data_IF_076415531948
#
_entry.id   IF_076415531948
#
_cell.length_a   1.000
_cell.length_b   1.000
_cell.length_c   1.000
_cell.angle_alpha   90.00
_cell.angle_beta   90.00
_cell.angle_gamma   90.00
#
_symmetry.space_group_name_H-M   'P 1'
#
loop_
_entity.id
_entity.type
_entity.pdbx_description
1 polymer ?
#
# COMPACT_ATOMS: atom_id res chain seq x y z
N UNK A 1 3.64 35.13 33.39
CA UNK A 1 3.78 34.32 35.10
C UNK A 1 5.10 33.70 34.99
N UNK A 2 5.94 33.62 35.96
CA UNK A 2 6.64 32.75 36.31
C UNK A 2 5.72 32.37 37.28
N UNK A 3 6.55 30.92 38.39
CA UNK A 3 6.24 30.29 39.22
C UNK A 3 5.37 28.97 39.21
N UNK A 4 5.36 28.06 39.58
CA UNK A 4 6.17 27.45 40.44
C UNK A 4 6.88 25.94 40.52
N UNK A 5 7.57 25.45 41.26
CA UNK A 5 8.72 24.25 41.10
C UNK A 5 7.91 23.51 42.37
N UNK A 6 7.04 22.46 42.12
CA UNK A 6 7.17 21.66 43.14
C UNK A 6 8.39 20.61 43.03
N UNK A 7 9.11 20.42 44.39
CA UNK A 7 10.21 19.75 44.70
C UNK A 7 9.33 18.53 45.43
N UNK A 8 9.59 17.68 45.24
CA UNK A 8 9.71 16.00 45.70
C UNK A 8 11.15 15.26 45.58
N UNK A 9 11.73 15.50 46.14
CA UNK A 9 12.99 14.45 46.71
C UNK A 9 12.66 13.28 47.41
N UNK A 10 12.98 12.03 46.26
CA UNK A 10 12.72 11.04 47.30
C UNK A 10 13.32 10.12 45.95
N UNK A 11 14.65 10.10 46.06
CA UNK A 11 15.16 8.98 45.07
C UNK A 11 16.21 8.40 46.51
N UNK A 12 16.19 7.45 46.21
CA UNK A 12 17.49 6.62 47.09
C UNK A 12 18.79 6.48 45.78
N UNK A 13 20.24 6.61 47.03
CA UNK A 13 21.06 6.69 46.56
C UNK A 13 21.83 5.54 45.91
N UNK A 14 22.54 5.53 44.88
CA UNK A 14 23.23 4.21 43.93
C UNK A 14 24.42 3.95 44.52
N UNK A 15 24.86 2.27 45.11
CA UNK A 15 25.67 1.56 45.41
C UNK A 15 27.20 2.37 44.87
N UNK A 16 28.53 2.64 45.49
CA UNK A 16 29.36 2.99 44.88
C UNK A 16 29.91 2.28 43.91
N UNK A 17 30.25 2.44 42.66
CA UNK A 17 30.78 1.73 41.60
C UNK A 17 32.70 1.39 42.12
N UNK A 18 32.51 0.00 42.20
CA UNK A 18 34.12 -0.31 42.49
C UNK A 18 34.71 -0.13 40.91
N UNK A 19 35.53 0.61 41.46
CA UNK A 19 35.99 1.57 40.37
C UNK A 19 36.74 0.38 39.28
N UNK A 20 36.62 0.28 37.91
CA UNK A 20 37.22 -0.13 36.62
C UNK A 20 38.62 -1.01 36.62
N UNK A 21 39.56 -0.12 37.40
CA UNK A 21 41.33 -0.38 37.80
C UNK A 21 41.01 -1.69 38.78
N UNK A 22 39.97 -1.81 39.97
CA UNK A 22 40.19 -3.44 40.81
C UNK A 22 39.94 -4.37 39.87
N UNK A 23 38.83 -4.74 38.92
CA UNK A 23 38.88 -5.49 38.21
C UNK A 23 39.75 -5.83 37.09
N UNK A 24 40.68 -5.37 36.80
CA UNK A 24 41.85 -5.51 35.86
C UNK A 24 42.73 -6.13 36.60
N UNK A 25 42.74 -5.90 38.05
CA UNK A 25 44.43 -6.42 38.83
C UNK A 25 43.38 -8.07 39.17
N UNK A 26 42.87 -8.59 38.90
CA UNK A 26 41.96 -9.83 39.28
C UNK A 26 42.18 -10.80 38.58
N UNK A 27 42.17 -10.51 37.13
CA UNK A 27 42.27 -11.92 36.08
C UNK A 27 43.59 -12.08 35.62
N UNK A 28 44.66 -11.82 36.99
CA UNK A 28 46.25 -12.40 36.54
C UNK A 28 46.59 -13.80 37.02
N UNK A 29 45.93 -14.55 38.01
CA UNK A 29 46.55 -15.76 38.21
C UNK A 29 45.32 -17.10 37.65
N UNK A 30 45.13 -17.72 36.63
CA UNK A 30 44.62 -19.43 36.63
C UNK A 30 45.44 -19.39 34.99
N UNK A 31 46.77 -20.20 35.46
CA UNK A 31 47.78 -20.81 33.84
C UNK A 31 47.89 -22.06 34.63
N UNK A 32 47.04 -22.78 34.48
CA UNK A 32 47.40 -24.33 34.55
C UNK A 32 46.32 -25.19 34.12
N UNK A 33 45.90 -24.97 33.32
CA UNK A 33 44.41 -26.31 32.78
C UNK A 33 43.89 -26.40 31.49
N UNK A 34 44.52 -25.24 30.87
CA UNK A 34 44.07 -24.91 29.42
C UNK A 34 44.46 -25.90 28.25
N UNK A 35 45.19 -27.22 28.60
CA UNK A 35 45.91 -27.89 27.36
C UNK A 35 44.83 -29.11 27.13
N UNK A 36 44.09 -29.48 28.40
CA UNK A 36 43.56 -30.55 28.02
C UNK A 36 41.99 -30.39 27.73
N UNK A 37 41.49 -29.34 28.04
CA UNK A 37 40.16 -28.83 27.55
C UNK A 37 39.78 -28.77 26.31
N UNK A 38 41.30 -28.18 25.57
CA UNK A 38 41.00 -27.56 24.09
C UNK A 38 41.31 -28.76 23.39
N UNK A 39 41.18 -29.99 23.65
CA UNK A 39 41.66 -31.50 22.67
C UNK A 39 40.35 -32.00 22.87
N UNK A 40 39.48 -31.70 24.50
CA UNK A 40 38.04 -32.23 24.39
C UNK A 40 36.87 -31.21 23.90
N UNK A 41 37.23 -30.41 23.55
CA UNK A 41 36.45 -29.35 22.83
C UNK A 41 36.01 -29.69 21.77
N UNK A 42 37.67 -29.69 20.80
CA UNK A 42 37.56 -30.06 19.59
C UNK A 42 36.82 -30.84 19.45
N UNK A 43 36.97 -32.42 19.95
CA UNK A 43 36.52 -33.67 19.36
C UNK A 43 34.82 -33.44 19.50
N UNK A 44 34.60 -32.72 20.40
CA UNK A 44 32.68 -32.34 20.73
C UNK A 44 32.00 -31.57 19.72
N UNK A 45 33.14 -30.91 18.81
CA UNK A 45 32.82 -29.39 17.74
C UNK A 45 32.26 -30.46 16.22
N UNK A 46 33.48 -31.64 16.35
CA UNK A 46 32.66 -32.66 14.74
C UNK A 46 31.54 -33.60 14.64
N UNK A 47 31.05 -33.47 16.06
CA UNK A 47 29.97 -34.56 15.95
C UNK A 47 28.73 -33.68 16.36
N UNK A 48 28.59 -32.73 17.00
CA UNK A 48 27.14 -31.58 16.47
C UNK A 48 27.20 -31.36 15.51
N UNK A 49 26.35 -32.25 14.46
CA UNK A 49 25.54 -31.90 13.32
C UNK A 49 24.67 -30.90 13.74
N UNK A 50 24.82 -29.75 13.58
CA UNK A 50 23.69 -28.75 13.73
C UNK A 50 21.87 -29.08 13.58
N UNK A 51 21.30 -29.79 14.51
CA UNK A 51 20.25 -30.07 14.57
C UNK A 51 19.45 -29.03 13.80
N UNK A 52 19.34 -29.80 12.94
CA UNK A 52 18.53 -28.63 11.90
C UNK A 52 17.60 -28.43 12.60
N UNK A 53 17.53 -26.71 13.14
CA UNK A 53 16.13 -25.62 13.20
C UNK A 53 15.09 -26.48 12.45
N UNK A 54 14.23 -26.80 12.68
CA UNK A 54 13.02 -27.07 12.18
C UNK A 54 12.47 -25.83 11.91
N UNK A 55 13.15 -25.02 11.08
CA UNK A 55 12.44 -23.78 10.05
C UNK A 55 12.03 -24.26 9.28
N UNK A 56 10.42 -24.47 9.89
CA UNK A 56 9.05 -24.52 8.76
C UNK A 56 9.79 -23.98 7.55
N UNK A 57 10.22 -25.06 6.80
CA UNK A 57 10.48 -24.85 4.86
C UNK A 57 9.03 -24.35 4.23
N UNK A 58 9.03 -23.17 4.62
CA UNK A 58 7.72 -22.37 4.02
C UNK A 58 8.04 -22.73 2.47
N UNK A 59 6.80 -23.71 2.35
CA UNK A 59 6.47 -24.24 1.05
C UNK A 59 6.35 -22.87 0.34
N UNK A 60 7.71 -22.60 -0.20
CA UNK A 60 8.04 -21.69 -1.40
C UNK A 60 6.99 -22.15 -2.91
N UNK A 61 5.93 -22.03 -2.66
CA UNK A 61 4.71 -21.94 -3.38
C UNK A 61 4.51 -20.74 -4.49
N UNK A 62 5.24 -21.36 -5.62
CA UNK A 62 5.62 -20.41 -6.99
C UNK A 62 4.00 -20.81 -7.58
N UNK A 63 2.95 -19.85 -7.86
CA UNK A 63 1.64 -19.96 -8.88
C UNK A 63 2.04 -19.59 -9.75
N UNK A 64 1.69 -20.41 -11.14
CA UNK A 64 1.15 -19.57 -12.34
C UNK A 64 -0.16 -19.01 -12.28
N UNK A 65 -0.22 -17.71 -12.73
CA UNK A 65 -1.43 -16.60 -12.67
C UNK A 65 -1.80 -16.23 -13.94
N UNK A 66 -3.49 -16.61 -14.15
CA UNK A 66 -4.01 -15.66 -15.25
C UNK A 66 -4.62 -14.25 -14.79
N UNK A 67 -4.50 -13.18 -14.76
CA UNK A 67 -5.07 -11.65 -14.90
C UNK A 67 -5.60 -11.28 -15.92
N UNK A 68 -6.82 -10.98 -16.23
CA UNK A 68 -7.55 -9.93 -16.95
C UNK A 68 -7.22 -8.36 -16.86
N UNK A 69 -6.75 -8.25 -17.02
CA UNK A 69 -6.06 -6.57 -16.95
C UNK A 69 -6.28 -5.24 -17.89
N UNK A 70 -7.71 -4.73 -17.97
CA UNK A 70 -7.68 -3.85 -19.13
C UNK A 70 -8.32 -4.58 -20.58
N UNK A 71 -9.11 -5.73 -20.09
CA UNK A 71 -9.87 -6.72 -21.28
C UNK A 71 -8.27 -7.62 -21.59
N UNK A 72 -7.13 -7.41 -21.52
CA UNK A 72 -6.04 -8.48 -22.03
C UNK A 72 -5.68 -9.45 -20.70
N UNK A 73 -5.86 -10.91 -21.28
CA UNK A 73 -5.15 -11.68 -20.03
C UNK A 73 -3.98 -11.63 -20.27
N UNK A 74 -3.36 -11.96 -19.25
CA UNK A 74 -1.73 -11.76 -18.95
C UNK A 74 -1.46 -12.99 -17.73
N UNK A 75 -0.66 -13.57 -18.00
CA UNK A 75 0.41 -14.64 -17.09
C UNK A 75 1.70 -13.96 -16.46
N UNK A 76 1.40 -14.41 -15.41
CA UNK A 76 2.90 -14.42 -14.91
C UNK A 76 3.07 -15.62 -13.48
N UNK A 77 4.37 -15.90 -13.76
CA UNK A 77 4.24 -16.89 -12.31
C UNK A 77 5.20 -16.08 -10.93
N UNK A 78 4.62 -16.44 -10.39
CA UNK A 78 4.43 -15.36 -8.60
C UNK A 78 4.79 -15.88 -7.66
N UNK A 79 5.18 -15.57 -6.48
CA UNK A 79 4.80 -16.01 -4.74
C UNK A 79 3.38 -16.19 -4.50
N UNK A 80 2.90 -16.98 -3.72
CA UNK A 80 1.41 -17.24 -3.71
C UNK A 80 0.89 -15.47 -2.59
N UNK A 81 2.19 -15.51 -1.58
CA UNK A 81 2.11 -13.90 -1.10
C UNK A 81 1.83 -12.98 -1.90
N UNK A 82 2.18 -12.74 -3.42
CA UNK A 82 2.29 -11.53 -4.04
C UNK A 82 1.45 -11.28 -4.08
N UNK A 83 0.94 -9.85 -4.11
CA UNK A 83 0.25 -9.22 -4.24
C UNK A 83 -0.59 -8.32 -5.16
N UNK A 84 -1.56 -7.81 -6.17
CA UNK A 84 -1.99 -7.77 -7.17
C UNK A 84 -1.63 -6.41 -7.56
N UNK A 85 -1.07 -5.79 -6.81
CA UNK A 85 -0.49 -4.35 -6.76
C UNK A 85 1.24 -4.87 -7.46
N UNK A 86 1.69 -5.69 -6.97
CA UNK A 86 3.00 -6.16 -7.14
C UNK A 86 3.20 -6.96 -8.60
N UNK A 87 2.10 -8.01 -8.38
CA UNK A 87 2.09 -8.84 -9.78
C UNK A 87 2.03 -8.05 -10.91
N UNK A 88 1.30 -7.36 -11.37
CA UNK A 88 0.60 -5.79 -12.04
C UNK A 88 1.72 -5.24 -12.43
N UNK A 89 2.74 -4.74 -11.75
CA UNK A 89 3.76 -3.53 -11.43
C UNK A 89 4.89 -4.25 -11.78
N UNK A 90 5.35 -5.50 -11.09
CA UNK A 90 6.93 -6.40 -11.65
C UNK A 90 6.50 -7.88 -11.91
N UNK A 91 5.85 -8.64 -12.36
CA UNK A 91 5.74 -9.63 -12.67
C UNK A 91 4.94 -9.81 -13.81
N UNK A 92 4.24 -8.75 -14.45
CA UNK A 92 3.44 -8.82 -15.65
C UNK A 92 4.59 -7.96 -16.99
N UNK A 93 4.31 -8.69 -17.98
CA UNK A 93 4.92 -8.32 -19.25
C UNK A 93 3.75 -7.99 -20.46
N UNK A 94 3.66 -6.79 -20.77
CA UNK A 94 4.33 -5.39 -20.02
C UNK A 94 3.82 -5.16 -18.91
N UNK A 95 4.61 -4.60 -17.70
CA UNK A 95 4.24 -3.96 -16.72
C UNK A 95 3.45 -2.94 -16.98
N UNK A 96 2.06 -3.12 -16.02
CA UNK A 96 1.10 -2.16 -15.43
C UNK A 96 1.28 -1.22 -14.14
N UNK A 97 2.03 -0.08 -14.38
CA UNK A 97 2.64 0.91 -13.44
C UNK A 97 1.94 2.11 -13.00
N UNK A 98 0.29 1.84 -13.55
CA UNK A 98 -0.38 3.30 -12.98
C UNK A 98 -0.64 2.91 -11.92
N UNK A 99 -1.25 1.74 -11.12
CA UNK A 99 -1.80 1.87 -10.07
C UNK A 99 -0.40 1.77 -9.04
N UNK A 100 -0.10 2.55 -7.90
CA UNK A 100 1.37 3.51 -7.85
C UNK A 100 1.46 2.34 -6.10
N UNK A 101 2.87 2.20 -5.47
CA UNK A 101 3.38 1.21 -4.51
C UNK A 101 3.32 2.74 -4.02
N UNK A 102 2.80 3.17 -2.53
CA UNK A 102 2.98 4.29 -1.68
C UNK A 102 3.13 3.92 -0.61
N UNK A 103 2.11 2.99 0.50
CA UNK A 103 2.29 3.21 1.54
C UNK A 103 2.22 1.31 2.01
N UNK A 104 1.59 0.49 1.26
CA UNK A 104 1.08 -0.98 0.36
C UNK A 104 0.92 -1.97 2.30
N UNK A 105 0.30 -0.79 2.62
CA UNK A 105 -0.70 -0.83 4.02
C UNK A 105 -1.85 -0.26 3.69
N UNK A 106 -2.66 -0.33 2.96
CA UNK A 106 -4.08 -0.19 2.64
C UNK A 106 -4.60 1.34 3.02
N UNK A 107 -3.76 2.12 3.31
CA UNK A 107 -3.95 3.39 4.11
C UNK A 107 -4.07 4.71 3.32
N UNK A 108 -3.57 5.15 2.03
CA UNK A 108 -3.15 5.82 1.03
C UNK A 108 -4.30 5.67 -0.46
N UNK A 109 -4.55 4.44 -0.64
CA UNK A 109 -5.38 4.52 -2.17
C UNK A 109 -5.21 4.66 -3.61
N UNK A 110 -3.50 4.92 -3.04
CA UNK A 110 -3.17 5.40 -4.31
C UNK A 110 -2.46 3.99 -5.49
N UNK A 111 -2.67 2.68 -5.00
CA UNK A 111 -3.02 1.41 -5.75
C UNK A 111 -4.30 0.95 -6.15
N UNK A 112 -5.29 1.82 -5.85
CA UNK A 112 -6.36 1.58 -6.37
C UNK A 112 -7.09 1.44 -7.67
N UNK A 113 -7.51 -0.05 -8.03
CA UNK A 113 -8.23 -0.53 -9.36
C UNK A 113 -9.50 -0.74 -9.09
N UNK A 114 -10.21 -1.02 -10.23
CA UNK A 114 -11.38 -2.12 -10.20
C UNK A 114 -10.99 -3.12 -10.49
N UNK A 115 -11.64 -3.54 -9.42
CA UNK A 115 -11.94 -5.33 -9.47
C UNK A 115 -13.44 -5.70 -9.90
N UNK A 116 -14.16 -6.04 -10.75
CA UNK A 116 -15.01 -6.34 -10.97
C UNK A 116 -16.39 -5.23 -10.83
N UNK A 117 -15.86 -4.07 -11.26
CA UNK A 117 -16.37 -2.91 -11.61
C UNK A 117 -16.32 -1.56 -10.04
N UNK A 118 -15.74 -2.68 -8.82
CA UNK A 118 -15.61 -2.17 -7.59
C UNK A 118 -14.38 -1.64 -7.37
N UNK A 119 -14.31 -0.58 -6.70
CA UNK A 119 -12.64 0.05 -6.28
C UNK A 119 -12.10 -1.02 -5.27
N UNK A 120 -11.00 -1.21 -5.27
CA UNK A 120 -10.28 -1.83 -4.73
C UNK A 120 -8.32 -1.74 -3.96
N UNK A 121 -7.96 -1.63 -2.82
CA UNK A 121 -6.76 -1.50 -2.73
C UNK A 121 -6.01 -2.46 -3.46
N UNK A 122 -5.05 -2.74 -4.36
CA UNK A 122 -4.60 -3.85 -5.15
C UNK A 122 -3.82 -4.49 -4.29
N UNK A 123 -2.63 -3.37 -3.21
CA UNK A 123 -1.93 -3.91 -1.86
C UNK A 123 -2.00 -4.97 -1.48
N UNK A 124 -3.59 -4.87 -1.26
CA UNK A 124 -4.45 -5.74 0.04
C UNK A 124 -5.34 -7.09 -0.67
N UNK A 125 -5.00 -7.01 -1.78
CA UNK A 125 -5.64 -8.09 -2.45
C UNK A 125 -4.36 -9.25 -3.45
N UNK A 126 -4.63 -10.67 -2.97
CA UNK A 126 -3.17 -11.35 -3.34
C UNK A 126 -3.48 -11.54 -5.24
N UNK A 127 -2.90 -11.51 -5.91
CA UNK A 127 -2.56 -11.66 -6.89
C UNK A 127 -3.32 -13.13 -7.51
N UNK A 128 -3.43 -14.39 -6.73
CA UNK A 128 -4.23 -15.90 -7.12
C UNK A 128 -5.14 -15.53 -7.01
N UNK A 129 -5.94 -14.35 -6.27
CA UNK A 129 -7.30 -14.77 -5.86
C UNK A 129 -7.91 -13.74 -6.71
N UNK A 130 -7.25 -12.91 -7.43
CA UNK A 130 -7.64 -11.88 -8.63
C UNK A 130 -7.67 -12.80 -9.71
N UNK A 131 -7.27 -14.31 -10.25
CA UNK A 131 -7.40 -14.76 -11.28
C UNK A 131 -8.93 -15.09 -11.69
N UNK A 132 -9.22 -14.76 -13.14
CA UNK A 132 -11.04 -15.23 -13.27
C UNK A 132 -11.62 -13.94 -12.98
N UNK A 133 -10.80 -12.40 -12.58
CA UNK A 133 -11.77 -11.24 -12.27
C UNK A 133 -11.26 -10.26 -13.45
N UNK A 134 -12.07 -9.69 -13.41
CA UNK A 134 -11.97 -8.16 -14.07
C UNK A 134 -10.78 -7.37 -13.75
N UNK A 135 -9.71 -6.61 -14.08
CA UNK A 135 -9.22 -6.10 -13.28
C UNK A 135 -9.33 -4.36 -14.32
N UNK A 136 -9.31 -3.42 -14.09
CA UNK A 136 -9.56 -2.30 -14.74
C UNK A 136 -8.65 -0.92 -14.17
N UNK A 137 -7.40 -0.81 -14.69
CA UNK A 137 -6.42 0.26 -13.87
C UNK A 137 -6.69 1.85 -14.84
N UNK A 138 -6.00 2.60 -14.56
CA UNK A 138 -6.19 4.10 -14.73
C UNK A 138 -6.08 3.99 -16.29
N UNK A 139 -4.96 2.58 -16.78
CA UNK A 139 -4.72 2.96 -18.17
C UNK A 139 -5.88 2.28 -19.03
N UNK A 140 -7.07 1.47 -18.11
CA UNK A 140 -7.95 0.93 -18.89
C UNK A 140 -9.37 2.15 -18.96
N UNK A 141 -9.10 3.31 -18.56
CA UNK A 141 -10.29 4.06 -18.36
C UNK A 141 -10.55 5.14 -19.19
N UNK A 142 -9.23 5.58 -19.95
CA UNK A 142 -8.61 5.90 -21.53
C UNK A 142 -7.50 6.21 -21.78
N UNK A 143 -7.82 6.50 -23.13
CA UNK A 143 -6.30 6.46 -23.67
C UNK A 143 -5.57 7.98 -23.71
N UNK A 144 -4.44 8.09 -23.78
CA UNK A 144 -3.39 9.39 -24.42
C UNK A 144 -4.14 10.49 -25.55
N UNK A 145 -5.18 9.81 -26.38
CA UNK A 145 -5.49 10.40 -28.01
C UNK A 145 -7.17 10.22 -27.56
N UNK A 146 -7.34 9.97 -26.24
CA UNK A 146 -8.98 9.75 -25.81
C UNK A 146 -9.00 9.32 -24.14
N UNK A 147 -9.01 10.80 -23.39
CA UNK A 147 -9.08 10.53 -21.95
C UNK A 147 -10.76 10.44 -22.00
N UNK A 148 -10.93 9.88 -20.80
CA UNK A 148 -11.76 9.94 -20.14
C UNK A 148 -12.48 11.14 -19.59
N UNK A 149 -14.03 10.92 -18.93
CA UNK A 149 -14.30 12.56 -19.08
C UNK A 149 -13.93 13.08 -17.31
N UNK A 150 -13.28 11.82 -16.33
CA UNK A 150 -12.35 12.88 -14.90
C UNK A 150 -10.67 12.72 -15.59
N UNK A 151 -10.21 11.69 -16.53
CA UNK A 151 -9.12 12.29 -17.05
C UNK A 151 -8.75 13.84 -17.12
N UNK A 152 -9.71 14.24 -18.21
CA UNK A 152 -10.25 15.52 -18.57
C UNK A 152 -9.99 16.60 -17.81
N UNK A 153 -11.28 16.15 -16.98
CA UNK A 153 -11.46 16.97 -16.03
C UNK A 153 -10.11 17.47 -14.95
N UNK A 154 -9.37 16.25 -14.69
CA UNK A 154 -8.11 16.08 -13.42
C UNK A 154 -7.23 17.25 -14.18
N UNK A 155 -7.30 17.21 -16.11
CA UNK A 155 -6.32 18.36 -16.74
C UNK A 155 -6.77 19.58 -16.74
N UNK A 156 -7.73 19.90 -16.77
CA UNK A 156 -8.50 21.00 -16.85
C UNK A 156 -8.39 21.90 -15.55
N UNK A 157 -8.64 21.32 -14.58
CA UNK A 157 -8.51 21.80 -13.06
C UNK A 157 -7.34 21.58 -12.30
N UNK A 158 -6.47 21.56 -13.30
CA UNK A 158 -5.25 21.41 -12.45
C UNK A 158 -5.33 20.50 -11.09
N UNK A 159 -5.83 18.96 -11.26
CA UNK A 159 -5.91 17.89 -10.09
C UNK A 159 -5.14 17.47 -9.84
N UNK A 160 -3.75 17.52 -10.05
CA UNK A 160 -2.23 17.02 -9.78
C UNK A 160 -1.53 17.92 -9.67
N UNK A 161 -0.31 17.49 -9.08
CA UNK A 161 1.25 17.76 -9.11
C UNK A 161 2.12 17.10 -9.51
N UNK A 162 2.27 16.04 -8.09
CA UNK A 162 3.78 15.38 -8.38
C UNK A 162 3.21 13.97 -9.51
N UNK A 163 1.67 13.56 -9.09
CA UNK A 163 1.18 12.69 -10.10
C UNK A 163 0.74 11.17 -9.61
N UNK A 164 1.40 11.43 -8.55
CA UNK A 164 1.58 9.69 -7.40
C UNK A 164 0.44 9.12 -6.94
N UNK A 165 -0.72 10.42 -6.59
CA UNK A 165 -1.55 9.63 -6.11
C UNK A 165 -2.98 9.92 -7.11
N UNK A 166 -3.00 10.56 -8.53
CA UNK A 166 -3.69 11.04 -9.42
C UNK A 166 -4.26 9.37 -9.71
N UNK A 167 -3.39 8.24 -10.27
CA UNK A 167 -4.00 6.83 -10.85
C UNK A 167 -5.42 6.76 -9.47
N UNK A 168 -5.30 6.57 -8.42
CA UNK A 168 -5.92 6.08 -7.15
C UNK A 168 -7.24 6.83 -7.43
N UNK A 169 -7.41 8.06 -7.11
CA UNK A 169 -8.31 9.48 -7.36
C UNK A 169 -8.92 9.16 -8.56
N UNK A 170 -8.53 8.74 -9.53
CA UNK A 170 -9.13 8.91 -11.21
C UNK A 170 -9.86 7.76 -11.22
N UNK A 171 -9.63 6.56 -10.78
CA UNK A 171 -9.85 5.11 -10.70
C UNK A 171 -11.27 5.20 -9.38
N UNK A 172 -11.07 5.97 -8.51
CA UNK A 172 -12.09 5.78 -7.66
C UNK A 172 -13.15 6.86 -7.91
N UNK A 173 -13.12 8.13 -8.65
CA UNK A 173 -13.92 8.64 -9.00
C UNK A 173 -14.90 8.21 -9.91
N UNK A 174 -13.73 7.66 -11.25
CA UNK A 174 -14.77 7.22 -12.40
C UNK A 174 -15.86 5.73 -11.97
N UNK A 175 -15.17 5.20 -10.88
CA UNK A 175 -16.24 4.38 -10.48
C UNK A 175 -17.40 4.80 -9.82
N UNK A 176 -16.84 5.89 -9.35
CA UNK A 176 -18.37 6.59 -8.38
C UNK A 176 -18.78 6.89 -9.05
N UNK A 177 -18.77 8.02 -9.76
CA UNK A 177 -19.41 8.84 -11.19
C UNK A 177 -20.24 8.04 -12.19
N UNK A 178 -20.20 6.51 -12.02
CA UNK A 178 -20.91 5.60 -12.95
C UNK A 178 -22.08 5.25 -12.20
N UNK A 179 -22.01 5.08 -10.80
CA UNK A 179 -23.08 5.06 -9.99
C UNK A 179 -24.02 6.06 -9.72
N UNK A 180 -22.99 7.22 -9.42
CA UNK A 180 -24.12 8.28 -9.32
C UNK A 180 -23.69 9.77 -9.84
N UNK A 181 -23.96 9.48 -10.59
CA UNK A 181 -23.56 10.46 -12.19
C UNK A 181 -24.14 12.79 -11.68
N UNK A 182 -24.56 12.32 -10.55
CA UNK A 182 -24.59 13.59 -10.28
C UNK A 182 -24.83 14.12 -8.39
N UNK A 183 -23.26 13.99 -8.11
CA UNK A 183 -23.10 13.73 -6.53
C UNK A 183 -23.02 15.36 -5.76
N UNK A 184 -23.26 15.16 -4.64
CA UNK A 184 -23.07 16.72 -3.97
C UNK A 184 -21.55 16.90 -4.16
N UNK A 185 -20.99 18.04 -3.19
CA UNK A 185 -19.88 18.26 -2.89
C UNK A 185 -19.04 17.35 -1.79
N UNK A 186 -20.33 16.85 -1.42
CA UNK A 186 -19.61 16.28 0.44
C UNK A 186 -19.64 14.64 -0.22
N UNK A 187 -20.41 14.26 -0.95
CA UNK A 187 -20.54 12.94 -1.64
C UNK A 187 -19.28 12.75 -2.47
N UNK A 188 -18.80 13.61 -3.24
CA UNK A 188 -17.51 13.52 -3.87
C UNK A 188 -16.51 13.29 -2.95
N UNK A 189 -16.41 14.23 -1.56
CA UNK A 189 -15.38 14.34 -0.36
C UNK A 189 -15.22 12.91 -0.10
N UNK A 190 -16.74 12.36 0.63
CA UNK A 190 -16.88 10.85 0.77
C UNK A 190 -15.90 9.86 0.32
N UNK A 191 -16.81 9.96 -0.96
CA UNK A 191 -15.85 9.04 -1.87
C UNK A 191 -14.50 9.13 -2.29
N UNK A 192 -13.93 10.44 -2.02
CA UNK A 192 -12.31 10.35 -2.25
C UNK A 192 -11.43 10.17 -1.04
N UNK A 193 -12.30 10.09 0.32
CA UNK A 193 -11.54 9.88 1.55
C UNK A 193 -10.87 8.95 1.79
N UNK A 194 -10.90 7.46 1.20
CA UNK A 194 -9.63 6.42 1.10
C UNK A 194 -8.64 7.12 -0.09
N UNK A 195 -8.33 8.03 -0.78
CA UNK A 195 -7.28 8.45 -1.44
C UNK A 195 -6.26 9.95 -0.60
N UNK A 196 -5.45 9.79 -0.35
CA UNK A 196 -4.57 10.33 -0.04
C UNK A 196 -3.46 11.30 -1.37
N UNK A 197 -3.30 12.72 -0.96
CA UNK A 197 -2.65 13.39 -1.78
C UNK A 197 -1.86 14.19 -0.77
N UNK A 198 -0.67 14.32 -0.75
CA UNK A 198 0.51 14.68 0.15
C UNK A 198 0.93 16.45 -0.40
N UNK A 199 0.39 16.46 -1.52
CA UNK A 199 0.41 17.67 -2.37
C UNK A 199 -0.63 18.64 -1.91
N UNK A 200 -1.65 18.51 -1.70
CA UNK A 200 -2.64 18.83 -1.15
C UNK A 200 -3.56 19.11 -1.94
N UNK A 201 -3.75 18.95 -3.30
CA UNK A 201 -4.31 19.26 -4.68
C UNK A 201 -6.43 18.49 -4.42
N UNK A 202 -6.42 18.74 -3.17
CA UNK A 202 -7.97 18.18 -2.67
C UNK A 202 -9.07 19.18 -3.35
N UNK A 203 -8.95 20.41 -3.16
CA UNK A 203 -10.18 21.51 -3.82
C UNK A 203 -10.21 21.16 -5.19
N UNK A 204 -8.68 20.78 -6.17
CA UNK A 204 -8.69 20.84 -7.54
C UNK A 204 -9.45 19.54 -7.98
N UNK A 205 -9.11 18.59 -7.34
CA UNK A 205 -9.07 17.43 -7.35
C UNK A 205 -11.08 16.92 -7.18
N UNK A 206 -12.04 17.92 -5.87
CA UNK A 206 -13.38 17.70 -5.84
C UNK A 206 -14.16 18.71 -6.96
N UNK A 207 -13.36 19.65 -7.68
CA UNK A 207 -13.67 20.82 -8.50
C UNK A 207 -13.70 19.86 -10.18
N UNK A 208 -12.55 18.89 -10.42
CA UNK A 208 -12.51 18.06 -11.82
C UNK A 208 -13.45 17.19 -11.23
N UNK A 209 -14.06 16.32 -10.08
CA UNK A 209 -15.13 15.21 -9.71
C UNK A 209 -16.30 15.87 -10.51
N UNK A 210 -16.75 17.40 -9.90
CA UNK A 210 -17.77 17.90 -9.99
C UNK A 210 -17.90 18.30 -11.86
N UNK A 211 -16.72 18.97 -12.15
CA UNK A 211 -16.85 19.20 -14.00
C UNK A 211 -17.10 17.89 -14.28
N UNK A 212 -16.80 16.49 -14.10
CA UNK A 212 -16.93 15.64 -15.23
C UNK A 212 -18.28 14.62 -14.81
N UNK A 213 -18.64 15.04 -13.71
CA UNK A 213 -20.05 14.47 -13.44
C UNK A 213 -20.99 15.36 -14.65
N UNK A 214 -20.61 16.39 -14.73
CA UNK A 214 -21.61 17.78 -15.55
C UNK A 214 -21.52 17.26 -16.77
N UNK A 215 -20.43 17.24 -17.44
CA UNK A 215 -19.44 16.62 -18.71
C UNK A 215 -20.84 14.92 -18.96
N UNK A 216 -20.71 13.86 -18.21
CA UNK A 216 -21.10 12.65 -18.18
C UNK A 216 -22.94 12.83 -18.53
N UNK A 217 -23.46 13.72 -17.43
CA UNK A 217 -24.69 14.32 -17.53
C UNK A 217 -25.12 15.04 -19.05
N UNK A 218 -24.03 15.76 -19.39
CA UNK A 218 -24.59 16.44 -21.07
C UNK A 218 -24.37 15.35 -21.71
N UNK A 219 -23.44 14.50 -22.02
CA UNK A 219 -23.20 13.27 -22.92
C UNK A 219 -24.07 12.16 -22.85
N UNK A 220 -24.85 11.95 -21.65
CA UNK A 220 -25.90 10.74 -21.59
C UNK A 220 -26.87 11.42 -20.76
N UNK A 221 -28.16 11.86 -21.27
CA UNK A 221 -29.35 12.83 -20.85
C UNK A 221 -30.02 11.78 -20.18
N UNK A 222 -29.87 10.38 -20.24
CA UNK A 222 -30.99 9.27 -19.43
C UNK A 222 -30.57 8.82 -17.88
N UNK A 223 -29.08 9.03 -18.13
CA UNK A 223 -28.57 8.90 -16.85
C UNK A 223 -28.64 9.90 -15.60
N UNK A 224 -29.56 10.69 -15.94
CA UNK A 224 -29.89 11.80 -14.73
C UNK A 224 -31.79 10.78 -14.41
N UNK A 225 -31.60 10.38 -13.74
CA UNK A 225 -33.13 9.29 -13.12
C UNK A 225 -34.42 10.25 -12.95
N UNK A 226 -35.20 10.23 -14.03
CA UNK A 226 -36.21 11.21 -14.25
C UNK A 226 -36.89 11.09 -12.59
N UNK A 227 -36.79 11.85 -11.60
CA UNK A 227 -37.83 12.24 -10.58
C UNK A 227 -38.29 12.86 -11.58
N UNK A 228 -39.58 12.89 -12.49
CA UNK A 228 -40.63 14.01 -12.72
C UNK A 228 -41.88 12.87 -12.79
N UNK A 229 -42.23 12.18 -12.25
CA UNK A 229 -43.94 11.90 -11.96
C UNK A 229 -44.54 11.15 -10.60
N UNK A 230 -44.89 12.67 -10.18
CA UNK A 230 -45.97 11.85 -8.86
C UNK A 230 -46.45 13.44 -8.27
N UNK A 231 -46.76 14.28 -9.09
CA UNK A 231 -48.15 14.94 -9.04
C UNK A 231 -49.01 14.96 -9.92
N UNK A 232 -49.90 14.06 -9.96
CA UNK A 232 -51.39 14.50 -10.40
C UNK A 232 -52.24 13.80 -9.49
#
# INVERSE_FOLDING_TARGET
MADERDDNSNKPEAPPDPGRRKFLKGVGVVGAGAAIADQLLLHASEQAKPAAAGGASVEQGAADVVLNVNGQKRTARVETRTTLLNAMRNHLEPQVSGPKLVCDQGTCGACTVLLDDKPVYSCLVLAVDATNKKITTVEGLGTLGKLNEVQTAFVEKDALMCGFCTPGFVTTISAYLKKNPNPSLDQVKEACKGNFCRCGTYPHVFEAALSAAKTIAMNNPLALGTESEVRS
#
